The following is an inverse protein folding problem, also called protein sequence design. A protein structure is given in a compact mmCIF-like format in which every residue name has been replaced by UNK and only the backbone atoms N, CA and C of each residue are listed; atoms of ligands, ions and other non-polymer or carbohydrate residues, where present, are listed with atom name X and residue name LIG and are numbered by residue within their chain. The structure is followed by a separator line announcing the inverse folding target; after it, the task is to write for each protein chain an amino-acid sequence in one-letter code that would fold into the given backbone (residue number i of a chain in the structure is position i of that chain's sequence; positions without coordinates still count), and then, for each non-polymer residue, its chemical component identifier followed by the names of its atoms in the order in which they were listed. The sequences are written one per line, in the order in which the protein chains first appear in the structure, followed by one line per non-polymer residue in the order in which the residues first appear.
data_IF_748012933868
#
_entry.id   IF_748012933868
#
_cell.length_a   1.000
_cell.length_b   1.000
_cell.length_c   1.000
_cell.angle_alpha   90.00
_cell.angle_beta   90.00
_cell.angle_gamma   90.00
#
_symmetry.space_group_name_H-M   'P 1'
#
loop_
_entity.id
_entity.type
_entity.pdbx_description
1 polymer ?
#
# COMPACT_ATOMS: atom_id res chain seq x y z
N UNK A 1 18.34 6.72 2.79
CA UNK A 1 17.40 6.00 1.29
C UNK A 1 16.24 5.81 1.97
N UNK A 2 15.55 6.19 0.92
CA UNK A 2 13.85 6.18 1.17
C UNK A 2 13.50 5.26 2.09
N UNK A 3 13.30 3.21 1.60
CA UNK A 3 13.53 2.57 2.52
C UNK A 3 13.93 2.40 3.98
N UNK A 4 15.02 2.68 4.17
CA UNK A 4 15.39 3.13 5.68
C UNK A 4 14.62 3.73 6.40
N UNK A 5 14.11 5.24 6.18
CA UNK A 5 13.40 5.89 6.33
C UNK A 5 12.04 5.53 6.70
N UNK A 6 11.27 4.82 5.46
CA UNK A 6 10.20 3.91 5.73
C UNK A 6 9.90 3.09 6.74
N UNK A 7 11.16 2.14 6.83
CA UNK A 7 11.47 1.06 8.11
C UNK A 7 11.31 1.78 9.30
N UNK A 8 12.29 2.54 9.76
CA UNK A 8 12.05 3.89 11.07
C UNK A 8 10.84 4.35 11.33
N UNK A 9 10.31 5.14 10.30
CA UNK A 9 9.45 5.57 10.26
C UNK A 9 8.18 4.78 10.71
N UNK A 10 7.74 3.78 10.45
CA UNK A 10 6.88 2.84 10.23
C UNK A 10 7.53 1.93 11.58
N UNK A 11 8.14 1.52 11.93
CA UNK A 11 8.61 0.70 12.73
C UNK A 11 8.94 -1.05 12.71
N UNK A 12 8.76 -1.00 11.51
CA UNK A 12 9.03 -2.34 10.39
C UNK A 12 9.82 -2.26 9.32
N UNK A 13 10.62 -3.42 8.90
CA UNK A 13 10.92 -3.71 7.71
C UNK A 13 9.67 -3.54 6.84
N UNK A 14 10.62 -3.03 5.74
CA UNK A 14 9.45 -2.85 4.26
C UNK A 14 8.90 -4.63 3.50
N UNK A 15 8.43 -5.30 3.48
CA UNK A 15 8.08 -6.72 2.95
C UNK A 15 9.10 -6.89 1.80
N UNK A 16 9.66 -7.86 2.16
CA UNK A 16 11.00 -8.49 1.24
C UNK A 16 10.86 -8.14 -0.70
N UNK A 17 9.40 -8.68 -0.92
CA UNK A 17 8.60 -8.72 -2.20
C UNK A 17 8.89 -7.03 -2.79
N UNK A 18 8.34 -6.02 -1.93
CA UNK A 18 8.22 -5.22 -2.36
C UNK A 18 9.26 -4.10 -1.99
N UNK A 19 10.41 -4.32 -1.11
CA UNK A 19 11.82 -3.86 -0.88
C UNK A 19 12.45 -4.29 -2.73
N UNK A 20 12.52 -5.63 -2.85
CA UNK A 20 13.12 -5.68 -4.18
C UNK A 20 12.41 -5.40 -5.64
N UNK A 21 11.37 -5.42 -5.47
CA UNK A 21 10.66 -4.63 -6.53
C UNK A 21 11.26 -2.70 -6.44
N UNK A 22 10.88 -2.08 -5.36
CA UNK A 22 11.44 -0.53 -4.78
C UNK A 22 12.74 -0.94 -5.69
N UNK A 23 13.69 -1.80 -5.21
CA UNK A 23 15.17 -1.80 -5.35
C UNK A 23 15.48 -1.66 -7.09
N UNK A 24 14.60 -2.08 -7.92
CA UNK A 24 14.88 -2.61 -9.04
C UNK A 24 14.22 -1.20 -10.38
N UNK A 25 12.86 -0.74 -9.92
CA UNK A 25 12.12 0.01 -10.40
C UNK A 25 11.68 1.28 -9.70
N UNK A 26 11.63 1.14 -8.64
CA UNK A 26 11.30 2.22 -8.19
C UNK A 26 9.85 3.02 -8.21
N UNK A 27 9.10 1.87 -7.85
CA UNK A 27 7.78 2.39 -8.40
C UNK A 27 7.18 1.12 -9.36
N UNK A 28 5.84 1.20 -9.81
CA UNK A 28 5.40 0.80 -11.08
C UNK A 28 4.05 1.37 -11.48
N UNK A 29 3.49 1.85 -12.56
CA UNK A 29 2.84 1.96 -12.91
C UNK A 29 1.86 1.19 -13.61
N UNK A 30 0.19 1.46 -13.63
CA UNK A 30 -0.74 0.71 -14.12
C UNK A 30 -1.56 1.76 -15.18
N UNK A 31 -2.52 0.81 -15.58
CA UNK A 31 -3.31 1.71 -16.83
C UNK A 31 -3.91 2.34 -15.98
N UNK A 32 -3.57 3.97 -16.09
CA UNK A 32 -4.34 4.94 -15.30
C UNK A 32 -4.09 5.12 -13.89
N UNK A 33 -3.10 4.20 -13.16
CA UNK A 33 -3.01 4.12 -11.52
C UNK A 33 -1.67 3.94 -11.27
N UNK A 34 -1.05 4.36 -10.20
CA UNK A 34 0.01 4.06 -9.20
C UNK A 34 -0.04 2.53 -8.74
N UNK A 35 0.64 1.57 -9.74
CA UNK A 35 -0.07 0.31 -8.69
C UNK A 35 1.22 0.30 -7.75
N UNK A 36 2.21 0.48 -7.54
CA UNK A 36 3.01 0.38 -6.68
C UNK A 36 3.40 1.51 -7.02
N UNK A 37 3.87 3.12 -5.55
CA UNK A 37 4.47 4.26 -5.68
C UNK A 37 5.93 4.06 -5.45
N UNK A 38 6.69 5.18 -5.98
CA UNK A 38 7.77 4.74 -5.73
C UNK A 38 8.33 5.52 -4.19
N UNK A 39 9.62 4.72 -3.28
CA UNK A 39 9.59 4.80 -2.14
C UNK A 39 9.71 6.14 -1.44
N UNK A 40 9.87 7.13 -1.76
CA UNK A 40 9.55 8.38 -1.52
C UNK A 40 8.05 8.85 -1.08
N UNK A 41 7.08 8.44 -2.15
CA UNK A 41 5.85 8.56 -1.96
C UNK A 41 5.28 7.79 -0.56
N UNK A 42 5.51 6.20 -1.23
CA UNK A 42 5.06 5.60 0.48
C UNK A 42 5.40 6.01 1.38
N UNK A 43 6.38 6.87 1.84
CA UNK A 43 7.21 7.57 3.32
C UNK A 43 6.48 8.71 3.43
N UNK A 44 5.94 9.35 2.32
CA UNK A 44 5.04 10.81 2.32
C UNK A 44 3.58 10.18 2.70
N UNK A 45 3.03 8.95 1.90
CA UNK A 45 1.60 8.96 2.18
C UNK A 45 1.45 8.43 3.34
N UNK A 46 2.60 7.27 3.90
CA UNK A 46 2.10 6.86 5.33
C UNK A 46 2.33 7.86 6.25
N UNK A 47 3.13 8.57 6.35
CA UNK A 47 2.92 10.00 7.39
C UNK A 47 1.76 10.64 7.07
N UNK A 48 1.64 11.49 5.62
CA UNK A 48 0.21 11.80 5.72
C UNK A 48 -0.81 11.12 6.39
N UNK A 49 -1.78 9.81 6.19
CA UNK A 49 -2.56 8.74 6.58
C UNK A 49 -2.34 8.43 8.11
N UNK A 50 -1.35 8.91 8.47
CA UNK A 50 -1.61 8.80 10.22
C UNK A 50 -1.54 10.46 11.01
N UNK A 51 -1.26 11.09 10.31
CA UNK A 51 -0.91 12.45 10.51
C UNK A 51 -2.47 13.98 10.82
N UNK A 52 -3.11 13.29 9.58
CA UNK A 52 -3.99 14.03 8.75
C UNK A 52 -5.21 13.91 10.31
N UNK A 53 -5.88 15.61 10.52
CA UNK A 53 -6.72 15.49 11.96
C UNK A 53 -8.38 14.68 11.51
N UNK A 54 -8.70 14.82 10.06
CA UNK A 54 -9.96 15.06 9.95
C UNK A 54 -9.97 13.18 9.75
N UNK A 55 -8.69 12.20 9.15
CA UNK A 55 -8.93 10.88 9.23
C UNK A 55 -9.15 10.45 10.42
N UNK A 56 -8.57 10.65 11.38
CA UNK A 56 -8.82 10.14 12.72
C UNK A 56 -9.99 10.29 13.50
N UNK A 57 -10.97 10.68 12.58
CA UNK A 57 -12.38 11.15 13.00
C UNK A 57 -12.92 10.15 12.39
N UNK A 58 -12.82 9.93 10.67
CA UNK A 58 -13.54 8.75 10.09
C UNK A 58 -13.09 7.91 9.72
N UNK A 59 -11.60 7.42 9.90
CA UNK A 59 -11.27 5.94 9.83
C UNK A 59 -10.88 5.38 11.05
N UNK A 60 -10.47 3.90 10.74
CA UNK A 60 -9.88 3.11 11.87
C UNK A 60 -8.53 3.02 11.70
N UNK A 61 -7.56 3.59 12.59
CA UNK A 61 -6.29 3.60 12.59
C UNK A 61 -4.96 2.77 11.92
N UNK A 62 -4.30 3.77 10.89
CA UNK A 62 -3.95 3.36 9.92
C UNK A 62 -2.24 2.44 10.55
N UNK A 63 -2.31 2.23 11.90
CA UNK A 63 -1.05 1.68 12.06
C UNK A 63 -0.74 0.56 12.05
N UNK A 64 -1.32 -0.35 11.88
CA UNK A 64 -1.04 -1.42 11.65
C UNK A 64 -1.39 -2.26 9.95
N UNK A 65 -1.10 -0.73 8.68
CA UNK A 65 -1.09 -1.25 7.82
C UNK A 65 0.21 -0.56 7.53
N UNK A 66 1.11 -0.79 6.08
CA UNK A 66 1.98 0.04 5.18
C UNK A 66 1.04 0.38 3.80
N UNK A 67 0.42 1.18 3.63
CA UNK A 67 0.10 1.87 1.92
C UNK A 67 1.44 1.58 1.26
N UNK A 68 1.00 1.44 0.00
CA UNK A 68 2.60 0.99 -1.11
C UNK A 68 1.56 1.50 -2.42
N UNK A 69 0.51 1.68 -2.83
CA UNK A 69 -0.12 2.17 -4.14
C UNK A 69 -1.44 2.44 -3.63
N UNK A 70 -2.23 3.00 -5.03
CA UNK A 70 -3.78 3.48 -5.60
C UNK A 70 -4.29 2.99 -6.18
N UNK A 71 -5.55 3.05 -6.66
CA UNK A 71 -6.13 2.71 -8.01
C UNK A 71 -6.61 4.68 -8.81
N UNK A 72 -6.09 5.21 -7.86
CA UNK A 72 -6.46 6.81 -8.52
C UNK A 72 -7.96 7.12 -8.00
N UNK A 73 -8.50 6.29 -7.42
CA UNK A 73 -9.84 6.86 -6.75
C UNK A 73 -10.25 6.85 -5.37
N UNK A 74 -9.45 6.64 -4.74
CA UNK A 74 -9.21 7.11 -3.02
C UNK A 74 -8.64 5.67 -2.52
N UNK A 75 -9.10 4.57 -2.97
CA UNK A 75 -9.08 3.26 -2.75
C UNK A 75 -7.24 2.95 -2.08
N UNK A 76 -6.46 2.52 -1.52
CA UNK A 76 -5.13 2.21 -1.30
C UNK A 76 -4.83 1.01 -1.03
N UNK A 77 -3.71 0.37 -1.52
CA UNK A 77 -3.20 -0.95 -1.39
C UNK A 77 -2.32 -1.41 -0.47
N UNK A 78 -2.42 -2.21 0.55
CA UNK A 78 -1.65 -2.13 1.70
C UNK A 78 -0.82 -3.35 2.24
N UNK A 79 -0.16 -3.81 3.04
CA UNK A 79 0.51 -4.80 3.70
C UNK A 79 0.00 -4.39 5.32
N UNK A 80 -0.20 -5.68 5.86
CA UNK A 80 -0.73 -5.88 7.15
C UNK A 80 1.03 -5.98 8.06
N UNK A 81 0.73 -5.16 8.97
CA UNK A 81 2.16 -4.87 10.09
C UNK A 81 2.32 -5.68 11.52
N UNK A 82 0.96 -5.71 11.52
CA UNK A 82 0.37 -5.93 12.86
C UNK A 82 -0.93 -6.94 12.69
N UNK A 83 -0.96 -8.04 12.87
CA UNK A 83 0.59 -8.85 12.83
C UNK A 83 0.95 -9.28 11.35
N UNK A 84 2.02 -9.29 11.51
CA UNK A 84 2.86 -9.03 10.33
C UNK A 84 2.26 -9.80 9.53
N UNK A 85 1.79 -9.53 7.81
CA UNK A 85 1.88 -10.39 6.64
C UNK A 85 2.33 -9.77 5.94
N UNK A 86 3.58 -10.33 4.84
CA UNK A 86 4.40 -9.64 4.13
C UNK A 86 4.32 -10.24 2.87
N UNK A 87 3.23 -11.16 2.75
CA UNK A 87 2.88 -11.58 1.46
C UNK A 87 1.73 -11.23 1.10
N UNK A 88 0.62 -11.29 1.88
CA UNK A 88 -0.71 -10.84 1.45
C UNK A 88 -0.93 -9.22 1.31
N UNK A 89 -1.71 -8.63 0.27
CA UNK A 89 -1.61 -7.37 -0.22
C UNK A 89 -3.32 -7.40 0.16
N UNK A 90 -3.60 -6.21 0.85
CA UNK A 90 -5.08 -5.39 1.23
C UNK A 90 -5.33 -4.22 0.59
N UNK A 91 -6.77 -3.76 0.19
CA UNK A 91 -6.51 -3.04 -0.42
C UNK A 91 -7.61 -2.23 1.21
N UNK A 92 -7.43 -0.91 1.02
CA UNK A 92 -8.57 0.10 2.34
C UNK A 92 -9.15 0.71 1.53
N UNK A 93 -10.62 0.62 1.34
CA UNK A 93 -11.60 0.80 0.95
C UNK A 93 -11.89 2.62 1.79
N UNK A 94 -11.46 3.66 0.77
CA UNK A 94 -12.40 4.82 1.38
C UNK A 94 -13.53 5.49 1.84
N UNK A 95 -14.44 3.98 0.85
CA UNK A 95 -15.75 4.72 1.46
C UNK A 95 -16.60 4.41 2.64
N UNK A 96 -15.62 3.24 2.47
CA UNK A 96 -16.56 2.17 3.73
C UNK A 96 -15.41 2.04 4.96
N UNK A 97 -14.23 2.49 4.88
CA UNK A 97 -12.85 1.85 5.92
C UNK A 97 -13.08 0.39 5.71
N UNK A 98 -13.63 -0.67 5.05
CA UNK A 98 -13.21 -1.84 4.61
C UNK A 98 -11.35 -2.33 4.79
N UNK A 99 -11.00 -3.25 5.08
CA UNK A 99 -9.64 -3.67 4.92
C UNK A 99 -10.09 -5.32 4.59
N UNK A 100 -9.37 -5.40 3.14
CA UNK A 100 -10.60 -6.70 2.47
C UNK A 100 -8.57 -7.04 1.94
N UNK A 101 -8.36 -8.81 1.82
CA UNK A 101 -7.51 -9.33 1.80
C UNK A 101 -7.94 -9.77 -0.12
N UNK A 102 -6.65 -8.73 -0.65
CA UNK A 102 -7.19 -8.87 -2.41
C UNK A 102 -6.32 -10.01 -3.27
N UNK A 103 -5.20 -10.28 -2.24
CA UNK A 103 -3.90 -11.45 -3.21
C UNK A 103 -3.51 -11.76 -2.00
N UNK A 104 -2.83 -13.14 -2.58
CA UNK A 104 -2.33 -13.66 -1.34
C UNK A 104 -0.42 -13.49 -1.93
N UNK A 105 0.10 -12.83 -2.81
CA UNK A 105 1.00 -12.28 -2.76
C UNK A 105 1.47 -11.10 -3.95
N UNK A 106 2.71 -10.50 -3.54
CA UNK A 106 2.41 -9.27 -4.45
C UNK A 106 2.60 -9.43 -5.93
N UNK A 107 2.82 -10.68 -6.59
CA UNK A 107 3.04 -11.30 -7.95
C UNK A 107 2.05 -11.12 -8.38
N UNK A 108 0.78 -11.80 -7.40
CA UNK A 108 -0.59 -12.00 -7.86
C UNK A 108 -1.42 -10.68 -8.28
N UNK A 109 -1.15 -9.97 -6.56
CA UNK A 109 -1.49 -8.51 -7.17
C UNK A 109 -1.52 -7.81 -8.09
N UNK A 110 0.43 -7.54 -8.67
CA UNK A 110 0.77 -7.29 -10.21
C UNK A 110 0.03 -7.66 -10.75
N UNK A 111 -0.29 -9.02 -11.12
CA UNK A 111 -1.04 -9.69 -12.14
C UNK A 111 -1.94 -9.48 -12.10
N UNK A 112 -2.71 -9.10 -11.48
CA UNK A 112 -4.34 -8.98 -11.49
C UNK A 112 -4.58 -7.46 -12.08
N UNK A 113 -4.16 -6.56 -10.87
CA UNK A 113 -3.66 -5.11 -11.26
C UNK A 113 -3.15 -4.84 -13.01
N UNK A 114 -2.38 -5.28 -13.64
CA UNK A 114 -1.88 -4.96 -14.40
C UNK A 114 -2.69 -5.88 -16.29
N UNK A 115 -3.60 -6.54 -15.61
CA UNK A 115 -3.81 -7.49 -16.73
C UNK A 115 -5.54 -7.27 -16.73
N UNK A 116 -6.02 -6.33 -15.71
CA UNK A 116 -7.41 -5.72 -15.72
C UNK A 116 -7.70 -4.32 -15.56
N UNK A 117 -8.92 -4.37 -16.31
CA UNK A 117 -9.37 -2.45 -15.89
C UNK A 117 -10.36 -2.36 -14.85
N UNK A 118 -10.14 -1.05 -14.08
CA UNK A 118 -10.97 -0.81 -13.52
C UNK A 118 -10.66 -0.99 -11.79
N UNK A 119 -11.86 -1.47 -10.91
CA UNK A 119 -11.54 -1.67 -9.16
C UNK A 119 -11.83 -3.10 -9.18
N UNK A 120 -10.64 -3.85 -9.92
CA UNK A 120 -10.98 -5.56 -10.37
C UNK A 120 -10.60 -6.33 -8.87
N UNK A 121 -10.49 -5.61 -7.20
CA UNK A 121 -10.49 -6.20 -6.37
C UNK A 121 -12.07 -6.12 -5.55
N UNK A 122 -12.92 -5.72 -6.56
CA UNK A 122 -14.70 -5.95 -6.24
C UNK A 122 -15.20 -6.58 -6.32
#
# INVERSE_FOLDING_TARGET
MALAAIERDLGSPVPPALRALLLETDGMDGNHMNVVWPAARILEANREFRTFPDFRELYMPFDTLMFFGDNGGGDQFAFVRTPRRDDEVFVWDHETDSRDCIAGSLEQYLSDALGSEGDWYR
#
